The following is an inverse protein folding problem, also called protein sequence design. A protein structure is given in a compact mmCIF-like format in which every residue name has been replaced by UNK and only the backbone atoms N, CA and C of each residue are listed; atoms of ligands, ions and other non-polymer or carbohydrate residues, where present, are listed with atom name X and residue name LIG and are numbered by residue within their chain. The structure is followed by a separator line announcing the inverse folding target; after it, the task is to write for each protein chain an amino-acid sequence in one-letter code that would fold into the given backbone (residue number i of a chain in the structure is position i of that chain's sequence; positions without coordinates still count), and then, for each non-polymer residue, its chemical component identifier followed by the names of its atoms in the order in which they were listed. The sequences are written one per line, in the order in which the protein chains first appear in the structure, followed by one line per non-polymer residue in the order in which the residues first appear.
data_IF_450988447294
#
_entry.id   IF_450988447294
#
_cell.length_a   1.000
_cell.length_b   1.000
_cell.length_c   1.000
_cell.angle_alpha   90.00
_cell.angle_beta   90.00
_cell.angle_gamma   90.00
#
_symmetry.space_group_name_H-M   'P 1'
#
loop_
_entity.id
_entity.type
_entity.pdbx_description
1 polymer ?
#
# COMPACT_ATOMS: atom_id res chain seq x y z
N UNK A 1 -10.83 8.46 22.94
CA UNK A 1 -11.79 9.76 23.40
C UNK A 1 -11.44 11.14 22.09
N UNK A 2 -12.26 11.86 22.12
CA UNK A 2 -12.28 13.06 20.86
C UNK A 2 -11.74 13.96 21.78
N UNK A 3 -10.13 14.21 21.77
CA UNK A 3 -9.32 15.84 22.24
C UNK A 3 -9.28 16.64 21.55
N UNK A 4 -9.43 17.83 22.22
CA UNK A 4 -9.26 19.20 21.41
C UNK A 4 -7.75 19.53 21.76
N UNK A 5 -6.94 19.28 20.51
CA UNK A 5 -5.29 20.35 20.75
C UNK A 5 -5.09 21.09 19.86
N UNK A 6 -5.46 22.65 19.54
CA UNK A 6 -5.41 23.60 18.56
C UNK A 6 -3.80 24.08 18.53
N UNK A 7 -2.78 23.34 18.70
CA UNK A 7 -1.56 23.48 18.73
C UNK A 7 -0.79 22.20 18.09
N UNK A 8 -1.99 21.04 18.00
CA UNK A 8 -1.42 20.17 17.50
C UNK A 8 -0.01 19.21 18.13
N UNK A 9 0.10 19.72 19.50
CA UNK A 9 1.51 19.38 20.51
C UNK A 9 1.66 17.78 20.33
N UNK A 10 0.99 16.86 21.23
CA UNK A 10 0.37 15.41 20.96
C UNK A 10 0.69 15.15 19.17
N UNK A 11 1.50 13.91 19.61
CA UNK A 11 2.27 12.86 18.45
C UNK A 11 1.30 12.06 18.47
N UNK A 12 1.57 10.68 17.58
CA UNK A 12 1.23 9.56 17.71
C UNK A 12 2.06 8.69 18.36
N UNK A 13 2.07 8.23 19.50
CA UNK A 13 2.69 7.30 19.95
C UNK A 13 3.04 7.79 21.50
N UNK A 14 2.32 9.17 21.68
CA UNK A 14 2.41 9.82 23.15
C UNK A 14 1.56 9.28 24.03
N UNK A 15 1.66 9.20 25.18
CA UNK A 15 1.23 9.24 26.64
C UNK A 15 0.46 10.11 27.24
N UNK A 16 -0.95 11.00 27.23
CA UNK A 16 -1.02 12.36 27.10
C UNK A 16 -2.45 11.80 27.95
N UNK A 17 -2.14 13.14 28.86
CA UNK A 17 -3.18 13.42 30.17
C UNK A 17 -4.35 14.30 29.43
N UNK A 18 -5.48 14.11 29.31
CA UNK A 18 -6.71 15.00 28.73
C UNK A 18 -7.97 14.91 30.53
N UNK A 19 -8.04 15.94 29.97
CA UNK A 19 -9.21 16.59 31.07
C UNK A 19 -10.45 17.36 30.44
N UNK A 20 -11.85 16.69 31.12
CA UNK A 20 -12.91 17.37 30.87
C UNK A 20 -13.25 18.65 30.40
N UNK A 21 -13.60 19.32 29.27
CA UNK A 21 -13.80 20.88 29.32
C UNK A 21 -15.09 21.16 28.96
N UNK A 22 -16.03 22.22 28.34
CA UNK A 22 -16.81 22.56 27.75
C UNK A 22 -16.43 21.70 26.17
N UNK A 23 -18.18 21.21 25.87
CA UNK A 23 -18.17 21.08 24.83
C UNK A 23 -17.75 21.63 23.52
N UNK A 24 -16.99 21.57 22.43
CA UNK A 24 -15.52 22.30 21.79
C UNK A 24 -16.09 21.72 20.36
N UNK A 25 -17.29 20.85 20.13
CA UNK A 25 -17.89 20.20 19.35
C UNK A 25 -19.14 19.23 19.89
N UNK A 26 -19.94 18.68 18.64
CA UNK A 26 -20.52 17.36 18.44
C UNK A 26 -20.09 16.36 19.25
N UNK A 27 -18.52 16.17 18.97
CA UNK A 27 -18.21 15.10 19.95
C UNK A 27 -16.74 15.42 20.54
N UNK A 28 -15.99 16.69 20.45
CA UNK A 28 -15.01 17.20 21.33
C UNK A 28 -15.54 17.32 22.62
N UNK A 29 -15.50 16.60 24.16
CA UNK A 29 -15.36 17.25 25.06
C UNK A 29 -13.98 16.90 25.86
N UNK A 30 -13.19 16.78 25.67
CA UNK A 30 -12.08 16.73 26.53
C UNK A 30 -11.00 17.67 25.69
N UNK A 31 -9.94 18.16 26.16
CA UNK A 31 -8.89 19.17 25.80
C UNK A 31 -7.48 18.50 26.36
N UNK A 32 -6.46 18.89 25.77
CA UNK A 32 -5.46 18.22 26.22
C UNK A 32 -4.15 18.93 27.58
N UNK A 33 -4.48 18.28 28.24
CA UNK A 33 -3.77 18.81 29.28
C UNK A 33 -2.56 18.51 30.09
N UNK A 34 -1.54 17.53 29.37
CA UNK A 34 -0.40 17.28 29.54
C UNK A 34 0.16 16.22 29.00
N UNK A 35 1.23 16.42 28.18
CA UNK A 35 2.31 14.95 27.52
C UNK A 35 3.33 14.24 28.82
N UNK A 36 2.56 13.20 29.42
CA UNK A 36 3.73 12.25 29.96
C UNK A 36 4.33 11.55 29.47
N UNK A 37 4.65 11.42 28.35
CA UNK A 37 5.60 10.38 27.68
C UNK A 37 5.46 10.31 26.79
N UNK A 38 6.53 11.42 25.46
CA UNK A 38 6.57 11.37 24.37
C UNK A 38 7.49 10.01 23.51
N UNK A 39 6.63 9.50 22.70
CA UNK A 39 7.69 8.97 21.72
C UNK A 39 8.23 9.66 20.35
N UNK A 40 9.40 9.31 20.33
CA UNK A 40 10.10 9.34 19.25
C UNK A 40 9.86 8.36 18.69
N UNK A 41 8.98 8.24 17.60
CA UNK A 41 9.02 7.25 16.82
C UNK A 41 10.33 7.47 15.71
N UNK A 42 11.25 6.99 16.10
CA UNK A 42 12.13 6.73 14.84
C UNK A 42 11.69 6.42 13.66
N UNK A 43 11.43 7.55 12.25
CA UNK A 43 10.93 7.43 11.28
C UNK A 43 12.20 6.60 10.67
N UNK A 44 12.22 4.94 10.64
CA UNK A 44 12.98 3.91 10.04
C UNK A 44 12.89 4.81 8.41
N UNK A 45 13.98 4.93 7.99
CA UNK A 45 13.20 5.44 6.11
C UNK A 45 12.95 4.07 5.77
N UNK A 46 12.23 3.52 5.19
CA UNK A 46 12.19 2.44 4.46
C UNK A 46 13.20 2.56 2.99
N UNK A 47 14.07 2.88 2.80
CA UNK A 47 15.44 2.98 2.10
C UNK A 47 16.31 2.33 2.74
N UNK A 48 16.84 2.08 4.21
CA UNK A 48 17.56 1.11 4.76
C UNK A 48 17.36 -0.64 4.16
N UNK A 49 16.72 -1.10 3.99
CA UNK A 49 16.34 -2.66 3.58
C UNK A 49 17.41 -2.87 2.35
N UNK A 50 18.26 -3.19 2.89
CA UNK A 50 19.30 -3.42 1.47
C UNK A 50 18.91 -4.99 1.04
N UNK A 51 18.60 -5.06 0.44
CA UNK A 51 18.19 -6.35 0.06
C UNK A 51 19.42 -6.91 -1.12
N UNK A 52 20.32 -7.48 -0.27
CA UNK A 52 21.24 -8.03 -0.38
C UNK A 52 21.31 -9.05 -1.80
N UNK A 53 21.98 -8.26 -2.76
CA UNK A 53 21.64 -8.92 -4.05
C UNK A 53 22.02 -10.51 -4.34
N UNK A 54 22.50 -10.74 -3.48
CA UNK A 54 23.37 -12.21 -3.37
C UNK A 54 22.58 -13.03 -3.52
N UNK A 55 21.38 -13.27 -3.46
CA UNK A 55 19.89 -14.40 -3.59
C UNK A 55 19.92 -14.63 -5.53
N UNK A 56 20.38 -13.47 -6.27
CA UNK A 56 19.70 -13.26 -7.19
C UNK A 56 21.14 -14.43 -8.53
N UNK A 57 22.11 -14.54 -7.88
CA UNK A 57 22.91 -15.45 -8.58
C UNK A 57 22.97 -16.94 -8.57
N UNK A 58 21.80 -17.83 -8.07
CA UNK A 58 22.20 -18.78 -7.90
C UNK A 58 21.00 -19.48 -8.87
N UNK A 59 20.37 -19.40 -9.97
CA UNK A 59 19.28 -19.61 -10.64
C UNK A 59 19.91 -19.63 -12.19
N UNK A 60 21.31 -19.69 -12.38
CA UNK A 60 21.23 -19.03 -13.82
C UNK A 60 22.93 -19.97 -14.42
N UNK A 61 22.79 -21.38 -13.58
CA UNK A 61 23.73 -22.83 -14.23
C UNK A 61 22.93 -23.77 -13.78
N UNK A 62 22.20 -23.89 -14.54
CA UNK A 62 21.81 -25.26 -14.90
C UNK A 62 20.81 -25.63 -15.65
N UNK A 63 20.65 -25.30 -17.30
CA UNK A 63 19.61 -25.90 -18.53
C UNK A 63 20.19 -25.54 -19.81
N UNK A 64 20.79 -25.67 -20.00
CA UNK A 64 20.97 -25.47 -21.72
C UNK A 64 22.15 -27.25 -22.12
N UNK A 65 21.19 -28.00 -21.82
CA UNK A 65 21.41 -29.50 -22.99
C UNK A 65 20.71 -30.12 -23.32
N UNK A 66 20.53 -30.69 -24.68
CA UNK A 66 19.06 -31.50 -25.47
C UNK A 66 18.07 -30.38 -26.00
N UNK A 67 17.85 -30.06 -26.98
CA UNK A 67 18.02 -30.67 -28.31
C UNK A 67 16.70 -31.76 -28.62
N UNK A 68 16.23 -32.09 -29.94
CA UNK A 68 15.44 -33.18 -30.75
C UNK A 68 13.87 -32.04 -30.36
N UNK A 69 12.95 -32.49 -31.79
CA UNK A 69 13.47 -32.10 -32.95
C UNK A 69 12.33 -31.87 -33.39
N UNK A 70 12.59 -31.49 -35.35
CA UNK A 70 11.14 -31.78 -36.01
C UNK A 70 10.08 -31.10 -35.45
N UNK A 71 8.79 -30.15 -36.49
CA UNK A 71 8.43 -29.89 -37.88
C UNK A 71 7.92 -29.30 -38.12
N UNK A 72 8.07 -28.42 -39.08
CA UNK A 72 6.69 -27.33 -40.14
C UNK A 72 5.42 -27.13 -39.26
N UNK A 73 4.84 -25.70 -39.30
CA UNK A 73 4.17 -25.09 -40.30
C UNK A 73 3.71 -24.15 -39.77
N UNK A 74 3.91 -22.86 -40.62
CA UNK A 74 3.77 -21.63 -40.81
C UNK A 74 1.87 -21.67 -40.76
N UNK A 75 1.66 -20.21 -40.32
CA UNK A 75 0.09 -19.41 -40.96
C UNK A 75 0.06 -18.59 -40.01
N UNK A 76 0.70 -17.09 -40.24
CA UNK A 76 -0.26 -15.76 -40.35
C UNK A 76 -1.56 -16.26 -41.24
N UNK A 77 -2.44 -15.93 -40.61
CA UNK A 77 -3.09 -14.83 -40.86
C UNK A 77 -4.50 -14.64 -40.08
N UNK A 78 -5.18 -13.13 -39.85
CA UNK A 78 -5.31 -12.08 -40.74
C UNK A 78 -5.81 -10.80 -39.35
N UNK A 79 -5.35 -9.83 -39.67
CA UNK A 79 -6.30 -8.61 -39.17
C UNK A 79 -7.70 -8.92 -39.97
N UNK A 80 -8.40 -8.31 -38.96
CA UNK A 80 -9.94 -8.41 -39.36
C UNK A 80 -10.48 -7.26 -37.91
N UNK A 81 -11.12 -6.08 -38.39
CA UNK A 81 -11.53 -5.22 -37.33
C UNK A 81 -13.13 -5.66 -37.71
N UNK A 82 -13.71 -5.66 -36.48
CA UNK A 82 -15.21 -5.35 -36.65
C UNK A 82 -16.07 -5.14 -35.66
N UNK A 83 -16.63 -3.92 -35.20
CA UNK A 83 -17.52 -3.22 -34.52
C UNK A 83 -18.99 -3.79 -34.63
N UNK A 84 -19.53 -4.10 -33.87
CA UNK A 84 -20.91 -4.18 -33.36
C UNK A 84 -21.54 -4.97 -32.07
N UNK A 85 -21.58 -4.13 -31.12
CA UNK A 85 -22.75 -3.62 -31.16
C UNK A 85 -24.14 -4.42 -30.64
N UNK A 86 -24.71 -4.38 -29.55
CA UNK A 86 -25.66 -4.95 -28.86
C UNK A 86 -25.84 -4.38 -27.60
N UNK A 87 -27.02 -3.40 -27.67
CA UNK A 87 -27.67 -2.63 -26.11
C UNK A 87 -28.68 -3.11 -26.04
N UNK A 88 -29.13 -4.10 -24.93
CA UNK A 88 -30.37 -3.74 -24.26
C UNK A 88 -30.22 -5.48 -23.22
N UNK A 89 -30.22 -4.64 -22.13
CA UNK A 89 -30.63 -5.77 -20.49
C UNK A 89 -31.73 -5.40 -20.02
N UNK A 90 -33.38 -5.60 -20.22
CA UNK A 90 -34.41 -5.43 -19.37
C UNK A 90 -34.39 -6.43 -18.56
N UNK A 91 -34.78 -5.95 -17.04
CA UNK A 91 -35.21 -6.95 -15.92
C UNK A 91 -35.19 -6.11 -14.75
N UNK A 92 -35.67 -5.97 -14.09
CA UNK A 92 -37.51 -7.19 -14.08
C UNK A 92 -37.97 -6.68 -12.77
#
# INVERSE_FOLDING_TARGET
FMTHDPENQAKLGDVVRIVESRPISKTKRWRLAEILSSREIAELQPEEIQVDESVASAAATSALDQAEAAESASTTPDAESTTDGDSEEAQG
#
